data_IF_349585943386
#
_entry.id   IF_349585943386
#
_cell.length_a   1.000
_cell.length_b   1.000
_cell.length_c   1.000
_cell.angle_alpha   90.00
_cell.angle_beta   90.00
_cell.angle_gamma   90.00
#
_symmetry.space_group_name_H-M   'P 1'
#
loop_
_entity.id
_entity.type
_entity.pdbx_description
1 polymer ?
#
# COMPACT_ATOMS: atom_id res chain seq x y z
N UNK A 1 0.89 31.30 16.94
CA UNK A 1 0.05 29.82 17.62
C UNK A 1 -0.16 28.78 16.78
N UNK A 2 0.53 27.74 16.77
CA UNK A 2 0.27 27.14 16.11
C UNK A 2 -0.84 25.56 16.71
N UNK A 3 -2.23 26.08 15.54
CA UNK A 3 -3.34 25.27 16.07
C UNK A 3 -3.03 23.35 16.24
N UNK A 4 -3.57 22.97 17.01
CA UNK A 4 -2.93 21.58 17.31
C UNK A 4 -3.91 20.76 16.33
N UNK A 5 -2.62 20.31 15.07
CA UNK A 5 -3.82 19.24 14.21
C UNK A 5 -4.41 18.48 15.09
N UNK A 6 -5.61 18.51 14.89
CA UNK A 6 -6.49 16.92 15.46
C UNK A 6 -6.04 15.82 14.91
N UNK A 7 -5.02 15.43 15.72
CA UNK A 7 -4.85 13.53 15.69
C UNK A 7 -5.75 12.83 15.33
N UNK A 8 -6.30 13.19 13.60
CA UNK A 8 -7.16 12.12 13.02
C UNK A 8 -7.14 10.15 14.08
N UNK A 9 -8.11 10.07 15.01
CA UNK A 9 -8.25 8.82 15.53
C UNK A 9 -7.05 7.66 14.45
N UNK A 10 -6.28 7.12 14.98
CA UNK A 10 -5.29 6.31 14.17
C UNK A 10 -6.85 4.82 13.70
N UNK A 11 -6.52 4.17 12.72
CA UNK A 11 -7.24 3.66 12.55
C UNK A 11 -6.94 2.08 13.06
N UNK A 12 -7.51 1.20 13.45
CA UNK A 12 -7.09 -0.09 14.49
C UNK A 12 -6.80 -1.12 12.99
N UNK A 13 -5.49 -0.82 12.18
CA UNK A 13 -5.06 -1.83 11.75
C UNK A 13 -5.49 -2.99 12.16
N UNK A 14 -5.40 -4.09 11.94
CA UNK A 14 -4.75 -5.51 12.02
C UNK A 14 -4.76 -6.37 10.58
N UNK A 15 -3.16 -7.60 10.83
CA UNK A 15 -2.87 -8.44 9.35
C UNK A 15 -4.17 -8.62 8.49
N UNK A 16 -5.36 -8.80 8.76
CA UNK A 16 -5.97 -9.29 7.67
C UNK A 16 -6.81 -7.85 6.96
N UNK A 17 -7.16 -6.81 7.92
CA UNK A 17 -7.39 -5.48 7.49
C UNK A 17 -6.08 -4.87 6.80
N UNK A 18 -4.71 -5.60 6.75
CA UNK A 18 -4.47 -4.68 5.52
C UNK A 18 -3.81 -5.73 4.86
N UNK A 19 -4.03 -6.69 4.40
CA UNK A 19 -4.08 -7.56 3.40
C UNK A 19 -5.18 -7.42 2.35
N UNK A 20 -6.43 -7.50 3.10
CA UNK A 20 -7.99 -6.68 2.53
C UNK A 20 -7.67 -5.51 2.11
N UNK A 21 -6.94 -4.64 2.46
CA UNK A 21 -6.51 -2.96 2.12
C UNK A 21 -5.69 -3.29 0.85
N UNK A 22 -4.59 -3.86 0.97
CA UNK A 22 -3.66 -3.93 -0.59
C UNK A 22 -4.49 -4.96 -1.70
N UNK A 23 -5.36 -5.64 -1.30
CA UNK A 23 -5.46 -6.43 -2.39
C UNK A 23 -6.53 -5.21 -3.10
N UNK A 24 -7.77 -4.90 -2.45
CA UNK A 24 -8.81 -3.74 -2.96
C UNK A 24 -7.80 -2.78 -3.24
N UNK A 25 -6.99 -2.32 -2.73
CA UNK A 25 -5.79 -0.84 -3.56
C UNK A 25 -5.10 -1.53 -5.19
N UNK A 26 -5.14 -3.09 -5.35
CA UNK A 26 -4.76 -3.50 -6.65
C UNK A 26 -5.21 -3.36 -7.54
N UNK A 27 -7.14 -3.30 -7.27
CA UNK A 27 -8.02 -3.79 -7.76
C UNK A 27 -8.77 -2.33 -8.56
N UNK A 28 -8.49 -1.37 -7.59
CA UNK A 28 -8.84 0.15 -7.78
C UNK A 28 -7.67 0.76 -8.95
N UNK A 29 -6.60 0.11 -8.33
CA UNK A 29 -5.09 0.75 -8.83
C UNK A 29 -5.46 0.13 -10.79
N UNK A 30 -6.00 -0.94 -10.91
CA UNK A 30 -6.28 -1.30 -12.11
C UNK A 30 -7.14 -0.51 -12.89
N UNK A 31 -8.19 0.15 -12.41
CA UNK A 31 -9.19 1.36 -12.88
C UNK A 31 -8.32 2.24 -13.48
N UNK A 32 -8.16 2.91 -14.69
CA UNK A 32 -7.11 3.93 -14.92
C UNK A 32 -8.10 5.16 -14.68
N UNK A 33 -9.00 5.65 -14.75
CA UNK A 33 -9.61 6.62 -14.36
C UNK A 33 -9.71 6.64 -12.63
N UNK A 34 -9.37 5.67 -12.16
CA UNK A 34 -8.82 6.21 -10.32
C UNK A 34 -7.57 6.05 -9.95
N UNK A 35 -6.70 6.43 -10.90
CA UNK A 35 -5.13 6.51 -11.02
C UNK A 35 -4.98 8.11 -11.66
N UNK A 36 -3.90 8.53 -10.43
CA UNK A 36 -3.58 10.01 -11.03
C UNK A 36 -2.86 10.04 -12.17
N UNK A 37 -2.76 10.94 -12.87
CA UNK A 37 -1.65 11.11 -14.02
C UNK A 37 -0.27 10.79 -13.55
N UNK A 38 0.53 10.13 -14.17
CA UNK A 38 1.86 8.93 -13.41
C UNK A 38 1.51 8.18 -12.82
N UNK A 39 0.53 7.41 -12.84
CA UNK A 39 0.59 6.07 -12.30
C UNK A 39 1.12 5.81 -11.19
N UNK A 40 1.22 6.56 -10.28
CA UNK A 40 2.40 6.58 -8.62
C UNK A 40 1.42 6.33 -7.64
N UNK A 41 -0.07 7.17 -7.75
CA UNK A 41 -0.89 7.64 -6.59
C UNK A 41 -2.17 7.08 -7.10
N UNK A 42 -3.72 7.20 -6.20
CA UNK A 42 -4.89 7.21 -6.59
C UNK A 42 -5.43 8.37 -6.63
N UNK A 43 -6.53 8.82 -7.42
CA UNK A 43 -6.90 10.13 -7.35
C UNK A 43 -8.01 9.58 -6.34
N UNK A 44 -8.49 11.48 -5.79
CA UNK A 44 -9.42 10.86 -4.29
C UNK A 44 -10.63 9.98 -4.59
N UNK A 45 -10.98 9.60 -6.06
CA UNK A 45 -12.19 8.98 -6.11
C UNK A 45 -11.75 7.42 -5.80
N UNK A 46 -10.64 7.42 -5.94
CA UNK A 46 -9.92 5.93 -5.90
C UNK A 46 -9.84 5.69 -4.72
N UNK A 47 -9.48 6.39 -3.90
CA UNK A 47 -9.64 6.21 -2.15
C UNK A 47 -10.62 6.56 -1.66
N UNK A 48 -11.66 6.96 -2.28
CA UNK A 48 -12.69 6.80 -1.79
C UNK A 48 -13.91 5.54 -1.83
N UNK A 49 -13.45 4.84 -2.89
CA UNK A 49 -13.73 3.73 -3.41
C UNK A 49 -13.37 2.68 -2.36
N UNK A 50 -12.05 2.30 -2.25
CA UNK A 50 -11.21 1.65 -1.13
C UNK A 50 -12.13 1.99 0.24
N UNK A 51 -12.30 3.49 0.77
CA UNK A 51 -12.58 3.77 1.63
C UNK A 51 -14.65 3.29 1.87
N UNK A 52 -15.15 2.94 1.12
CA UNK A 52 -16.37 2.66 0.96
C UNK A 52 -16.57 0.85 1.43
N UNK A 53 -15.55 0.17 0.37
CA UNK A 53 -15.24 -1.15 0.61
C UNK A 53 -15.05 -1.74 1.94
N UNK A 54 -13.79 -1.08 2.77
CA UNK A 54 -13.33 -0.75 4.11
C UNK A 54 -14.54 -0.89 5.27
N UNK A 55 -15.60 0.20 4.69
CA UNK A 55 -16.65 0.83 5.73
C UNK A 55 -16.95 0.13 7.15
N UNK A 56 -16.82 0.64 7.94
CA UNK A 56 -16.95 -0.48 9.25
C UNK A 56 -16.25 -1.23 9.58
N UNK A 57 -14.62 -1.45 8.78
CA UNK A 57 -13.67 -1.88 9.87
C UNK A 57 -12.44 -0.97 10.05
N UNK A 58 -11.87 -1.22 11.50
CA UNK A 58 -10.81 -0.78 11.80
C UNK A 58 -10.81 0.55 12.27
N UNK A 59 -12.37 0.98 12.47
CA UNK A 59 -12.54 2.73 12.80
C UNK A 59 -12.01 3.76 11.41
N UNK A 60 -11.83 2.83 10.50
CA UNK A 60 -11.59 3.52 9.16
C UNK A 60 -12.84 4.59 8.26
N UNK A 61 -12.54 5.91 9.03
CA UNK A 61 -13.61 7.07 8.59
C UNK A 61 -12.92 7.68 7.55
N UNK A 62 -11.69 7.55 6.86
CA UNK A 62 -11.16 8.82 6.36
C UNK A 62 -9.78 8.45 5.04
N UNK A 63 -10.29 8.58 4.05
CA UNK A 63 -9.09 8.73 2.85
C UNK A 63 -7.96 8.99 3.41
N UNK A 64 -7.59 9.91 4.07
CA UNK A 64 -6.01 9.90 5.04
C UNK A 64 -5.77 9.11 6.06
N UNK A 65 -6.51 8.37 6.78
CA UNK A 65 -5.39 7.03 6.88
C UNK A 65 -5.70 5.92 6.28
N UNK A 66 -6.38 5.81 4.82
CA UNK A 66 -5.59 5.19 3.94
C UNK A 66 -4.34 5.37 3.60
N UNK A 67 -4.23 6.58 2.97
CA UNK A 67 -3.43 6.82 2.60
C UNK A 67 -1.70 6.45 3.31
N UNK A 68 -2.35 7.19 5.22
CA UNK A 68 -0.87 7.12 5.30
C UNK A 68 -0.67 5.73 5.54
N UNK A 69 -1.90 4.81 5.99
CA UNK A 69 -0.99 3.37 5.99
C UNK A 69 -0.63 2.83 4.89
N UNK A 70 -0.99 3.42 3.77
CA UNK A 70 -0.29 2.81 2.39
C UNK A 70 1.38 3.40 2.38
N UNK A 71 1.29 4.65 2.27
CA UNK A 71 2.90 5.02 3.00
C UNK A 71 3.34 3.89 3.41
N UNK A 72 2.95 3.66 4.56
CA UNK A 72 3.89 3.21 5.50
C UNK A 72 3.99 1.64 5.44
N UNK A 73 2.90 0.64 4.48
CA UNK A 73 3.45 -0.55 3.94
C UNK A 73 4.30 -0.20 2.84
N UNK A 74 4.78 0.51 2.17
CA UNK A 74 4.96 0.76 0.94
C UNK A 74 6.99 0.89 1.40
N UNK A 75 6.95 1.66 2.81
CA UNK A 75 8.32 1.91 3.63
C UNK A 75 8.86 0.59 3.66
N UNK A 76 7.74 0.02 4.46
CA UNK A 76 7.78 -1.03 5.23
C UNK A 76 8.56 -2.25 4.27
N UNK A 77 7.68 -2.17 2.72
CA UNK A 77 8.25 -2.93 1.74
C UNK A 77 9.71 -2.80 1.55
N UNK A 78 9.92 -1.64 0.99
CA UNK A 78 11.19 -0.75 0.30
C UNK A 78 12.46 -1.59 1.67
N UNK A 79 12.12 -1.20 2.93
CA UNK A 79 12.99 -1.44 4.41
C UNK A 79 13.06 -3.40 3.98
N UNK A 80 12.22 -3.99 3.72
CA UNK A 80 12.16 -5.57 3.11
C UNK A 80 12.80 -6.06 2.48
N UNK A 81 12.78 -5.09 1.32
CA UNK A 81 13.71 -5.67 0.31
C UNK A 81 14.77 -5.15 0.48
N UNK A 82 15.24 -4.57 0.68
CA UNK A 82 16.44 -3.87 0.71
C UNK A 82 17.26 -5.26 1.80
N UNK A 83 16.58 -5.67 2.94
CA UNK A 83 17.01 -6.30 4.11
C UNK A 83 17.00 -7.47 3.57
N UNK A 84 16.15 -8.43 2.80
CA UNK A 84 15.98 -9.75 1.52
C UNK A 84 17.53 -9.36 1.10
N UNK A 85 17.73 -8.03 -0.19
CA UNK A 85 18.90 -7.97 -0.53
C UNK A 85 20.24 -8.08 0.19
N UNK A 86 20.61 -7.11 1.08
CA UNK A 86 21.45 -7.54 2.17
C UNK A 86 21.75 -8.93 2.64
N UNK A 87 20.58 -9.93 3.59
CA UNK A 87 20.87 -11.20 3.79
C UNK A 87 20.87 -11.98 2.84
N UNK A 88 20.85 -11.72 1.61
CA UNK A 88 21.26 -12.63 -0.16
C UNK A 88 22.62 -12.64 -0.17
N UNK A 89 23.11 -11.66 0.21
CA UNK A 89 25.03 -11.28 -0.45
C UNK A 89 25.66 -12.14 1.20
N UNK A 90 25.16 -11.22 2.09
CA UNK A 90 26.38 -11.65 3.27
C UNK A 90 25.88 -11.53 4.41
N UNK A 91 26.10 -13.30 5.49
CA UNK A 91 25.43 -13.24 6.80
C UNK A 91 25.13 -12.52 8.05
N UNK A 92 23.91 -12.96 7.94
CA UNK A 92 22.84 -12.61 9.52
C UNK A 92 23.84 -11.95 10.42
N UNK A 93 23.61 -10.65 10.84
CA UNK A 93 23.56 -10.34 12.37
C UNK A 93 22.25 -8.98 12.41
N UNK A 94 20.87 -9.60 13.35
CA UNK A 94 20.45 -8.76 14.12
C UNK A 94 19.36 -8.36 14.16
N UNK A 95 18.14 -9.53 13.85
CA UNK A 95 17.27 -9.31 14.12
C UNK A 95 16.28 -10.82 14.64
N UNK A 96 16.40 -10.87 16.13
CA UNK A 96 16.04 -11.63 17.13
C UNK A 96 14.32 -11.65 17.01
N UNK A 97 13.85 -10.35 16.26
CA UNK A 97 12.11 -10.29 16.34
C UNK A 97 11.70 -11.40 14.89
N UNK A 98 12.63 -11.98 14.44
CA UNK A 98 12.80 -12.54 13.20
C UNK A 98 12.70 -14.35 12.91
N UNK A 99 13.05 -15.09 14.66
CA UNK A 99 13.19 -16.08 14.22
C UNK A 99 11.86 -17.58 14.62
N UNK A 100 10.48 -17.10 14.98
CA UNK A 100 9.87 -17.91 14.78
C UNK A 100 8.70 -18.59 13.96
N UNK A 101 8.50 -16.93 13.48
CA UNK A 101 7.54 -16.96 12.17
C UNK A 101 7.42 -15.60 11.03
N UNK A 102 8.76 -15.61 10.43
CA UNK A 102 9.60 -14.33 10.63
C UNK A 102 8.70 -13.28 9.27
N UNK A 103 8.60 -14.12 8.16
CA UNK A 103 8.13 -13.41 7.00
C UNK A 103 6.81 -14.07 6.17
N UNK A 104 5.98 -14.98 6.76
CA UNK A 104 4.75 -15.68 6.08
C UNK A 104 3.93 -14.42 5.85
N UNK A 105 3.97 -13.20 6.46
CA UNK A 105 2.52 -12.99 6.61
C UNK A 105 3.39 -11.33 5.49
N UNK A 106 4.68 -10.94 6.19
CA UNK A 106 4.95 -9.83 5.27
C UNK A 106 5.82 -10.78 4.10
N UNK A 107 5.46 -11.79 3.33
CA UNK A 107 5.44 -12.18 2.39
C UNK A 107 4.49 -12.12 1.27
N UNK A 108 3.57 -12.63 1.97
CA UNK A 108 1.84 -12.54 1.34
C UNK A 108 1.83 -10.83 0.80
N UNK A 109 2.06 -10.01 2.04
CA UNK A 109 1.37 -8.92 2.11
C UNK A 109 2.43 -8.33 1.11
N UNK A 110 3.83 -8.45 1.07
CA UNK A 110 4.61 -7.70 0.26
C UNK A 110 5.06 -8.20 -1.42
N UNK A 111 4.28 -9.73 -1.84
CA UNK A 111 4.22 -10.07 -3.09
C UNK A 111 3.03 -8.87 -3.58
N UNK A 112 1.73 -9.03 -2.58
CA UNK A 112 0.58 -7.94 -2.86
C UNK A 112 1.11 -6.64 -2.96
N UNK A 113 1.73 -6.06 -2.07
CA UNK A 113 1.87 -4.56 -2.59
C UNK A 113 2.74 -4.45 -3.64
N UNK A 114 3.94 -5.25 -3.68
CA UNK A 114 4.59 -5.48 -4.60
C UNK A 114 3.56 -5.48 -6.40
N UNK A 115 3.07 -6.16 -6.21
CA UNK A 115 2.18 -6.79 -7.27
C UNK A 115 1.49 -5.17 -7.72
N UNK A 116 0.54 -4.73 -6.38
CA UNK A 116 -0.21 -3.32 -6.40
C UNK A 116 0.85 -1.87 -7.33
N UNK A 117 1.79 -2.11 -6.94
CA UNK A 117 3.04 -1.19 -6.92
C UNK A 117 3.24 -1.38 -8.78
N UNK A 118 3.74 -2.74 -9.39
CA UNK A 118 4.00 -3.05 -10.16
C UNK A 118 2.53 -2.64 -11.37
N UNK A 119 1.85 -2.79 -10.60
CA UNK A 119 0.36 -2.78 -11.75
C UNK A 119 0.23 -1.26 -11.93
N UNK A 120 0.30 -0.43 -10.33
CA UNK A 120 0.76 0.95 -10.98
C UNK A 120 1.76 1.65 -11.87
N UNK A 121 2.58 0.64 -11.73
CA UNK A 121 4.11 0.84 -12.63
C UNK A 121 3.45 0.31 -14.24
N UNK A 122 2.96 -0.44 -14.66
CA UNK A 122 2.20 -1.26 -15.67
C UNK A 122 1.03 -0.05 -16.76
N UNK A 123 0.29 0.70 -15.67
CA UNK A 123 -0.57 1.99 -16.23
C UNK A 123 0.24 3.03 -16.65
N UNK A 124 2.08 3.10 -16.24
CA UNK A 124 2.41 3.66 -16.23
C UNK A 124 3.13 3.77 -17.44
N UNK A 125 3.44 2.31 -17.91
CA UNK A 125 4.07 2.17 -19.12
C UNK A 125 3.32 1.55 -20.73
N UNK A 126 2.02 2.19 -20.25
CA UNK A 126 0.76 1.74 -21.44
C UNK A 126 1.28 3.00 -22.14
N UNK A 127 1.40 3.09 -23.41
CA UNK A 127 0.57 4.18 -24.34
C UNK A 127 -0.33 4.39 -24.24
N UNK A 128 -0.67 5.90 -24.31
CA UNK A 128 -1.69 6.69 -24.24
C UNK A 128 -2.27 6.10 -25.60
N UNK A 129 -3.44 5.43 -26.10
CA UNK A 129 -3.37 5.28 -27.44
C UNK A 129 -4.17 6.56 -27.34
N UNK A 130 -4.37 7.83 -28.11
CA UNK A 130 -4.54 8.74 -28.44
C UNK A 130 -5.73 7.78 -29.35
N UNK A 131 -6.76 8.13 -29.12
CA UNK A 131 -8.19 7.91 -29.81
C UNK A 131 -8.47 9.04 -30.63
N UNK A 132 -7.47 9.60 -31.62
CA UNK A 132 -8.21 10.35 -32.70
C UNK A 132 -9.10 10.18 -33.32
N UNK A 133 -10.44 10.67 -32.58
CA UNK A 133 -11.70 10.49 -33.45
C UNK A 133 -12.58 11.60 -33.20
#
# INVERSE_FOLDING_TARGET
MTTPTKASKSANWTDDLDAEFVVIYAEVAAKSEYVASGGKQLKSMGWSDILARLHGRGDLTTNSQLQLRWKRLTEVYADYTWLMLKFSGDGLVGTSRFRDRPFQHYDTTAEMVGDAITTGEFIRGMPVVQSDV
#
